data_IF_311270868554
#
_entry.id   IF_311270868554
#
_cell.length_a   1.000
_cell.length_b   1.000
_cell.length_c   1.000
_cell.angle_alpha   90.00
_cell.angle_beta   90.00
_cell.angle_gamma   90.00
#
_symmetry.space_group_name_H-M   'P 1'
#
loop_
_entity.id
_entity.type
_entity.pdbx_description
1 polymer ?
#
# COMPACT_ATOMS: atom_id res chain seq x y z
N UNK A 1 -16.05 -11.89 10.10
CA UNK A 1 -14.71 -12.48 10.26
C UNK A 1 -13.43 -11.49 11.01
N UNK A 2 -13.52 -11.81 12.30
CA UNK A 2 -12.64 -10.51 13.00
C UNK A 2 -10.90 -10.77 12.15
N UNK A 3 -10.24 -9.55 12.87
CA UNK A 3 -8.71 -9.91 12.12
C UNK A 3 -8.48 -10.69 12.34
N UNK A 4 -6.88 -11.77 11.64
CA UNK A 4 -6.28 -12.52 12.22
C UNK A 4 -4.93 -12.26 12.60
N UNK A 5 -4.98 -13.04 13.82
CA UNK A 5 -3.65 -12.93 14.74
C UNK A 5 -2.30 -13.39 14.35
N UNK A 6 -2.74 -14.24 13.42
CA UNK A 6 -1.28 -14.78 12.63
C UNK A 6 -0.32 -13.68 11.97
N UNK A 7 -1.31 -13.60 10.89
CA UNK A 7 -0.38 -12.27 10.07
C UNK A 7 0.06 -11.26 11.16
N UNK A 8 0.96 -11.00 10.74
CA UNK A 8 1.53 -9.68 11.49
C UNK A 8 2.55 -8.79 10.54
N UNK A 9 2.47 -9.38 9.11
CA UNK A 9 3.50 -8.13 8.22
C UNK A 9 2.74 -8.75 6.67
N UNK A 10 2.23 -7.44 6.08
CA UNK A 10 1.71 -7.71 5.24
C UNK A 10 2.64 -6.52 4.00
N UNK A 11 3.05 -7.54 2.74
CA UNK A 11 3.23 -7.28 1.45
C UNK A 11 2.69 -6.61 0.95
N UNK A 12 2.37 -5.34 -0.07
CA UNK A 12 1.53 -4.52 0.06
C UNK A 12 2.75 -4.31 -2.45
N UNK A 13 1.34 -4.99 -3.05
CA UNK A 13 2.50 -5.12 -4.02
C UNK A 13 2.13 -3.59 -5.22
N UNK A 14 2.59 -2.83 -5.86
CA UNK A 14 1.59 -1.32 -6.42
C UNK A 14 1.72 -1.75 -7.85
N UNK A 15 0.59 -0.90 -8.59
CA UNK A 15 0.56 -1.26 -9.38
C UNK A 15 1.67 -0.62 -10.91
N UNK A 16 2.43 0.21 -10.90
CA UNK A 16 3.87 0.44 -11.23
C UNK A 16 3.23 1.35 -11.60
N UNK A 17 4.03 2.11 -12.85
CA UNK A 17 3.75 3.57 -13.69
C UNK A 17 2.37 3.51 -13.86
N UNK A 18 2.02 5.02 -14.21
CA UNK A 18 0.43 4.92 -14.97
C UNK A 18 0.76 4.83 -16.44
N UNK A 19 -0.35 3.92 -17.06
CA UNK A 19 -0.42 3.69 -18.24
C UNK A 19 -2.01 3.76 -18.83
N UNK A 20 -2.46 4.11 -20.08
CA UNK A 20 -3.95 4.23 -20.21
C UNK A 20 -3.93 2.35 -19.85
N UNK A 21 -5.75 2.48 -19.38
CA UNK A 21 -5.95 1.45 -18.46
C UNK A 21 -5.69 1.12 -17.10
N UNK A 22 -4.86 1.53 -16.51
CA UNK A 22 -4.03 1.44 -14.96
C UNK A 22 -3.59 2.82 -15.05
N UNK A 23 -4.35 3.42 -14.27
CA UNK A 23 -3.86 4.97 -13.82
C UNK A 23 -3.88 5.48 -12.49
N UNK A 24 -4.33 6.11 -11.97
CA UNK A 24 -4.32 7.01 -10.85
C UNK A 24 -5.14 6.64 -9.57
N UNK A 25 -6.09 5.45 -10.02
CA UNK A 25 -7.15 4.87 -9.24
C UNK A 25 -6.40 3.86 -8.37
N UNK A 26 -5.35 3.25 -8.23
CA UNK A 26 -4.30 2.17 -7.50
C UNK A 26 -3.36 2.44 -7.27
N UNK A 27 -2.65 4.02 -7.44
CA UNK A 27 -2.39 4.97 -6.15
C UNK A 27 -3.47 5.29 -4.88
N UNK A 28 -4.75 5.71 -5.46
CA UNK A 28 -5.56 6.16 -4.58
C UNK A 28 -5.79 4.79 -3.78
N UNK A 29 -6.06 3.37 -4.28
CA UNK A 29 -6.52 2.77 -3.35
C UNK A 29 -5.51 1.17 -2.78
N UNK A 30 -3.92 1.82 -3.41
CA UNK A 30 -2.96 1.21 -2.39
C UNK A 30 -2.93 2.46 -1.47
N UNK A 31 -2.77 3.95 -1.23
CA UNK A 31 -2.98 4.83 0.16
C UNK A 31 -3.86 4.50 0.99
N UNK A 32 -5.24 4.06 0.55
CA UNK A 32 -6.49 3.24 1.77
C UNK A 32 -5.82 1.92 1.81
N UNK A 33 -5.87 1.22 1.51
CA UNK A 33 -4.83 -0.11 2.05
C UNK A 33 -3.89 0.37 3.23
N UNK A 34 -2.62 0.86 2.83
CA UNK A 34 -1.71 1.58 3.51
C UNK A 34 -2.25 2.04 5.02
N UNK A 35 -3.30 2.76 4.64
CA UNK A 35 -4.17 3.56 5.89
C UNK A 35 -5.02 2.41 6.94
N UNK A 36 -5.61 1.49 5.71
CA UNK A 36 -6.44 0.44 6.53
C UNK A 36 -5.57 -0.55 7.73
N UNK A 37 -4.32 -0.94 6.51
CA UNK A 37 -3.83 -2.33 7.30
C UNK A 37 -2.78 -1.36 8.54
N UNK A 38 -2.72 -0.07 8.54
CA UNK A 38 -1.82 0.40 9.60
C UNK A 38 -2.69 0.73 10.82
N UNK A 39 -4.16 1.21 10.52
CA UNK A 39 -4.76 1.37 11.76
C UNK A 39 -5.30 0.29 12.35
N UNK A 40 -5.37 -0.95 11.31
CA UNK A 40 -5.35 -2.27 12.29
C UNK A 40 -3.91 -2.94 12.95
N UNK A 41 -3.32 -2.09 12.52
CA UNK A 41 -1.43 -2.14 13.28
C UNK A 41 -0.94 -3.42 12.78
N UNK A 42 -0.97 -3.38 11.80
CA UNK A 42 -0.17 -4.68 10.35
C UNK A 42 1.01 -3.53 10.76
N UNK A 43 2.75 -4.59 10.28
CA UNK A 43 3.56 -4.13 9.57
C UNK A 43 3.33 -4.10 8.01
N UNK A 44 3.68 -2.82 7.04
CA UNK A 44 3.08 -2.78 5.84
C UNK A 44 4.69 -2.57 5.20
N UNK A 45 4.68 -3.68 4.16
CA UNK A 45 6.24 -3.60 2.86
C UNK A 45 5.36 -2.68 2.14
N UNK A 46 5.55 -2.02 0.99
CA UNK A 46 5.07 -1.67 -0.07
C UNK A 46 5.99 -1.71 -1.03
N UNK A 47 6.26 -2.08 -2.34
CA UNK A 47 6.86 -1.89 -3.57
C UNK A 47 5.85 -1.55 -4.69
N UNK A 48 6.71 -0.13 -5.23
CA UNK A 48 5.70 0.29 -6.22
C UNK A 48 7.16 1.13 -7.25
N UNK A 49 7.18 0.89 -8.27
CA UNK A 49 8.15 1.80 -8.76
C UNK A 49 8.00 2.77 -9.55
N UNK A 50 6.73 3.34 -9.73
CA UNK A 50 5.99 5.09 -9.95
C UNK A 50 6.27 6.00 -8.65
N UNK A 51 7.39 6.44 -9.03
CA UNK A 51 7.95 7.50 -7.85
C UNK A 51 6.76 8.46 -6.97
N UNK A 52 6.05 8.60 -8.26
CA UNK A 52 4.89 9.76 -8.32
C UNK A 52 3.54 9.26 -7.54
N UNK A 53 3.35 8.56 -6.17
CA UNK A 53 2.64 8.31 -5.45
C UNK A 53 2.58 8.50 -4.21
N UNK A 54 1.32 9.00 -4.04
CA UNK A 54 0.70 9.38 -1.73
C UNK A 54 1.07 7.93 -1.45
N UNK A 55 1.15 6.56 -1.76
CA UNK A 55 1.18 5.17 -1.20
C UNK A 55 2.86 5.63 -0.96
N UNK A 56 4.06 5.68 -1.72
CA UNK A 56 5.40 5.54 -1.50
C UNK A 56 5.81 6.48 -0.52
N UNK A 57 5.00 7.39 -0.43
CA UNK A 57 5.41 8.39 0.70
C UNK A 57 6.07 7.47 2.19
N UNK A 58 6.80 8.16 2.83
CA UNK A 58 7.52 7.50 3.91
C UNK A 58 6.67 7.00 5.06
N UNK A 59 5.71 8.17 5.56
CA UNK A 59 4.88 7.86 5.94
C UNK A 59 3.41 6.90 5.92
N UNK A 60 3.92 6.35 4.86
CA UNK A 60 2.66 5.27 4.61
C UNK A 60 2.80 3.97 4.52
N UNK A 61 3.81 3.14 4.58
CA UNK A 61 4.56 2.29 4.86
C UNK A 61 5.57 2.25 5.62
N UNK A 62 5.59 1.11 6.49
CA UNK A 62 6.76 1.16 7.03
C UNK A 62 8.33 0.72 6.55
N UNK A 63 8.41 -0.03 5.35
CA UNK A 63 9.07 -0.44 4.66
C UNK A 63 8.40 -0.17 2.94
N UNK A 64 9.37 0.71 1.98
CA UNK A 64 9.31 1.26 0.55
C UNK A 64 10.37 0.64 -0.36
#
# INVERSE_FOLDING_TARGET
MPKRTDIKKILLIGSGPIIIGQACEFDYSGTQACKSLKEEGYEIVLVNSNPATIMTDPEFADLT
#
